data_IF_767749007011
#
_entry.id   IF_767749007011
#
_cell.length_a   1.000
_cell.length_b   1.000
_cell.length_c   1.000
_cell.angle_alpha   90.00
_cell.angle_beta   90.00
_cell.angle_gamma   90.00
#
_symmetry.space_group_name_H-M   'P 1'
#
loop_
_entity.id
_entity.type
_entity.pdbx_description
1 polymer ?
#
# COMPACT_ATOMS: atom_id res chain seq x y z
N UNK A 1 23.52 -7.04 14.65
CA UNK A 1 21.68 -6.78 13.86
C UNK A 1 20.77 -8.18 14.77
N UNK A 2 20.99 -9.43 13.96
CA UNK A 2 20.28 -10.53 15.02
C UNK A 2 20.26 -10.12 16.59
N UNK A 3 21.09 -9.73 17.00
CA UNK A 3 20.61 -9.81 18.73
C UNK A 3 19.98 -8.44 18.74
N UNK A 4 19.68 -7.49 18.15
CA UNK A 4 18.83 -6.61 18.71
C UNK A 4 17.87 -6.69 18.15
N UNK A 5 17.10 -7.85 16.95
CA UNK A 5 15.76 -8.39 16.94
C UNK A 5 15.61 -9.64 17.51
N UNK A 6 16.47 -10.32 18.46
CA UNK A 6 16.35 -11.22 19.41
C UNK A 6 15.92 -10.25 20.95
N UNK A 7 16.35 -9.26 21.04
CA UNK A 7 16.38 -8.76 22.32
C UNK A 7 14.72 -8.12 21.99
N UNK A 8 14.27 -7.44 21.11
CA UNK A 8 12.48 -7.49 20.79
C UNK A 8 12.25 -8.67 21.27
N UNK A 9 12.38 -9.52 21.26
CA UNK A 9 11.65 -10.86 21.18
C UNK A 9 12.16 -11.48 22.53
N UNK A 10 12.44 -11.05 23.29
CA UNK A 10 13.28 -11.80 25.08
C UNK A 10 13.43 -10.90 25.87
N UNK A 11 12.75 -9.61 25.93
CA UNK A 11 12.79 -8.87 27.20
C UNK A 11 11.93 -8.42 27.96
N UNK A 12 11.37 -8.58 29.25
CA UNK A 12 10.55 -8.41 29.97
C UNK A 12 10.61 -7.50 30.70
N UNK A 13 11.29 -6.30 30.45
CA UNK A 13 11.37 -4.61 31.00
C UNK A 13 11.58 -4.10 29.42
N UNK A 14 10.03 -3.31 29.48
CA UNK A 14 9.39 -2.47 27.79
C UNK A 14 10.13 -1.51 28.09
N UNK A 15 10.12 -0.56 29.25
CA UNK A 15 10.80 0.32 29.32
C UNK A 15 12.26 1.10 28.95
N UNK A 16 13.34 -0.29 29.54
CA UNK A 16 14.97 -0.44 28.94
C UNK A 16 14.76 -1.09 27.77
N UNK A 17 14.18 -1.36 26.72
CA UNK A 17 13.28 -1.66 25.77
C UNK A 17 13.64 -0.68 24.50
N UNK A 18 12.73 -0.12 24.86
CA UNK A 18 12.01 0.92 23.91
C UNK A 18 13.31 2.17 24.34
N UNK A 19 13.91 2.46 25.24
CA UNK A 19 15.02 3.37 25.07
C UNK A 19 15.99 2.87 24.48
N UNK A 20 16.40 1.72 24.33
CA UNK A 20 17.47 1.20 23.49
C UNK A 20 17.05 1.22 22.33
N UNK A 21 15.74 0.95 21.86
CA UNK A 21 15.26 0.91 20.29
C UNK A 21 14.72 2.50 19.51
N UNK A 22 14.76 3.19 20.72
CA UNK A 22 14.94 4.89 20.48
C UNK A 22 16.25 4.94 19.97
N UNK A 23 17.31 5.09 20.64
CA UNK A 23 18.60 5.46 20.16
C UNK A 23 19.03 4.63 18.65
N UNK A 24 18.43 3.70 18.19
CA UNK A 24 18.64 2.99 17.04
C UNK A 24 17.76 3.12 15.78
N UNK A 25 16.68 3.99 16.05
CA UNK A 25 15.59 4.86 14.95
C UNK A 25 15.79 5.52 14.28
N UNK A 26 15.42 5.71 12.66
CA UNK A 26 15.77 7.03 11.82
C UNK A 26 16.78 6.13 11.07
N UNK A 27 17.57 6.86 10.18
CA UNK A 27 17.99 6.82 8.88
C UNK A 27 19.70 6.58 9.56
N UNK A 28 20.60 5.27 9.08
CA UNK A 28 21.39 5.14 9.18
C UNK A 28 22.48 4.29 7.85
N UNK A 29 23.14 4.70 7.97
CA UNK A 29 24.80 3.93 6.88
C UNK A 29 25.40 3.17 7.32
N UNK A 30 25.24 1.94 7.35
CA UNK A 30 26.41 0.71 7.48
C UNK A 30 26.33 -0.60 6.22
N UNK A 31 27.55 -0.71 5.95
CA UNK A 31 27.80 -1.70 5.42
C UNK A 31 28.15 -1.22 3.67
N UNK A 32 27.81 0.32 3.63
CA UNK A 32 27.45 0.59 1.86
C UNK A 32 25.40 0.50 2.07
N UNK A 33 24.84 0.09 3.11
CA UNK A 33 23.28 0.27 2.50
C UNK A 33 22.74 1.47 3.84
N UNK A 34 21.69 2.23 3.11
CA UNK A 34 21.28 3.13 3.84
C UNK A 34 20.02 2.05 4.10
N UNK A 35 19.81 2.23 5.78
CA UNK A 35 18.92 1.76 6.56
C UNK A 35 17.66 2.77 7.38
N UNK A 36 16.52 2.30 7.16
CA UNK A 36 15.62 3.00 8.03
C UNK A 36 15.05 2.15 8.96
N UNK A 37 14.62 2.77 10.42
CA UNK A 37 14.10 2.37 11.59
C UNK A 37 13.31 3.04 11.88
N UNK A 38 11.46 2.36 11.84
CA UNK A 38 11.05 2.92 12.30
C UNK A 38 10.30 2.12 13.14
N UNK A 39 9.59 2.79 14.39
CA UNK A 39 8.42 1.91 15.69
C UNK A 39 7.05 1.86 15.07
N UNK A 40 6.12 1.19 14.80
CA UNK A 40 4.93 1.37 14.61
C UNK A 40 4.24 0.31 16.05
N UNK A 41 2.67 1.01 16.52
CA UNK A 41 2.33 0.59 17.55
C UNK A 41 1.52 -0.85 17.23
N UNK A 42 1.41 -1.55 16.33
CA UNK A 42 0.79 -3.02 15.58
C UNK A 42 1.62 -3.84 14.45
N UNK A 43 1.27 -5.17 14.08
CA UNK A 43 1.64 -5.87 13.02
C UNK A 43 1.05 -5.55 12.14
N UNK A 44 1.39 -5.45 11.06
CA UNK A 44 1.20 -5.15 9.35
C UNK A 44 0.72 -6.72 8.98
N UNK A 45 0.37 -7.71 9.12
CA UNK A 45 0.13 -9.03 9.06
C UNK A 45 -0.81 -9.25 7.51
N UNK A 46 -1.17 -8.53 7.40
CA UNK A 46 -2.43 -8.37 6.32
C UNK A 46 -1.65 -7.59 4.93
N UNK A 47 -1.02 -7.87 3.83
CA UNK A 47 -0.56 -6.99 2.82
C UNK A 47 -1.52 -7.33 1.37
N UNK A 48 -2.59 -7.82 1.48
CA UNK A 48 -2.99 -8.36 0.14
C UNK A 48 -4.03 -7.49 -0.40
N UNK A 49 -3.26 -7.06 -2.11
CA UNK A 49 -4.28 -6.38 -2.09
C UNK A 49 -5.59 -6.47 -2.32
N UNK A 50 -6.76 -5.83 -2.24
CA UNK A 50 -8.21 -5.89 -2.65
C UNK A 50 -8.67 -6.90 -1.21
N UNK A 51 -8.22 -7.25 -0.01
CA UNK A 51 -8.77 -7.40 0.94
C UNK A 51 -8.58 -5.86 1.81
N UNK A 52 -9.76 -5.98 2.95
CA UNK A 52 -9.86 -4.60 3.98
C UNK A 52 -8.53 -4.29 4.79
N UNK A 53 -7.83 -3.37 3.83
CA UNK A 53 -6.36 -2.47 4.27
C UNK A 53 -6.58 -1.63 4.95
N UNK A 54 -6.17 -1.03 6.27
CA UNK A 54 -5.76 -0.36 6.66
C UNK A 54 -4.91 0.88 6.24
N UNK A 55 -4.79 1.92 6.71
CA UNK A 55 -3.66 3.06 5.72
C UNK A 55 -2.32 2.66 5.70
N UNK A 56 -1.56 1.92 6.89
CA UNK A 56 -0.09 1.66 6.83
C UNK A 56 0.06 0.49 6.07
N UNK A 57 -1.13 -0.36 6.06
CA UNK A 57 -1.09 -1.79 5.18
C UNK A 57 -0.87 -1.01 3.53
N UNK A 58 -1.72 -0.57 3.74
CA UNK A 58 -2.03 0.35 1.56
C UNK A 58 -0.59 1.47 1.27
N UNK A 59 -0.26 1.61 2.52
CA UNK A 59 1.34 2.68 2.14
C UNK A 59 2.37 1.49 1.79
N UNK A 60 2.20 0.50 2.13
CA UNK A 60 3.00 -0.64 2.81
C UNK A 60 2.60 -1.23 1.31
N UNK A 61 1.27 -1.60 0.69
CA UNK A 61 1.02 -2.45 -0.25
C UNK A 61 1.63 -1.36 -1.59
N UNK A 62 1.62 -0.56 -1.42
CA UNK A 62 1.97 0.41 -2.61
C UNK A 62 3.72 0.34 -2.84
N UNK A 63 4.66 -0.43 -1.77
CA UNK A 63 6.18 -0.21 -1.88
C UNK A 63 6.35 -1.90 -2.44
N UNK A 64 5.18 -2.54 -2.23
CA UNK A 64 5.80 -4.73 -2.71
C UNK A 64 5.34 -4.12 -4.03
N UNK A 65 3.85 -3.54 -4.48
CA UNK A 65 3.22 -4.18 -5.48
C UNK A 65 3.38 -2.92 -6.79
N UNK A 66 3.10 -3.39 -8.08
CA UNK A 66 2.83 -2.20 -9.51
C UNK A 66 1.07 -2.56 -9.58
N UNK A 67 0.97 -1.80 -10.40
CA UNK A 67 -0.42 -1.78 -11.13
C UNK A 67 -0.27 -1.39 -12.60
N UNK A 68 -1.54 -1.29 -13.33
CA UNK A 68 -0.99 -0.84 -14.91
C UNK A 68 -0.66 0.71 -14.81
N UNK A 69 -1.24 1.48 -13.74
CA UNK A 69 -1.17 3.25 -13.79
C UNK A 69 -0.35 3.20 -12.26
N UNK A 70 -0.02 4.62 -11.98
CA UNK A 70 -0.11 4.63 -10.84
C UNK A 70 -0.82 6.38 -10.36
N UNK A 71 -1.11 6.24 -8.93
CA UNK A 71 -1.36 7.76 -8.49
C UNK A 71 -0.03 8.38 -7.79
N UNK A 72 0.36 9.49 -8.29
CA UNK A 72 1.53 10.27 -8.00
C UNK A 72 0.63 10.75 -6.40
N UNK A 73 1.29 9.83 -5.17
CA UNK A 73 1.12 10.78 -4.09
C UNK A 73 0.91 12.34 -3.30
N UNK A 74 2.05 12.89 -4.04
CA UNK A 74 2.25 13.93 -4.05
C UNK A 74 1.51 15.15 -4.73
N UNK A 75 1.02 14.82 -5.94
CA UNK A 75 0.40 16.13 -6.45
C UNK A 75 -1.28 15.52 -7.38
N UNK A 76 -1.12 14.03 -7.25
CA UNK A 76 -2.46 13.30 -7.45
C UNK A 76 -2.73 12.57 -8.94
N UNK A 77 -1.13 13.23 -9.32
CA UNK A 77 -1.30 13.23 -10.91
C UNK A 77 -1.44 11.67 -11.30
N UNK A 78 -2.00 11.17 -12.48
CA UNK A 78 -2.01 9.82 -12.91
C UNK A 78 -0.41 9.61 -13.33
N UNK A 79 0.27 8.78 -13.63
CA UNK A 79 1.79 7.93 -13.62
C UNK A 79 1.22 6.80 -14.67
N UNK A 80 2.20 6.49 -15.10
CA UNK A 80 2.92 5.38 -16.12
C UNK A 80 3.47 4.44 -15.04
N UNK A 81 3.50 3.40 -14.86
CA UNK A 81 3.64 2.10 -14.22
C UNK A 81 3.97 0.82 -15.02
N UNK A 82 3.16 -0.33 -14.83
CA UNK A 82 3.60 -1.58 -15.57
C UNK A 82 3.28 -1.29 -17.01
N UNK A 83 2.24 -0.50 -17.20
CA UNK A 83 1.83 -0.02 -18.68
C UNK A 83 2.70 1.51 -19.13
N UNK A 84 3.63 1.46 -19.93
CA UNK A 84 4.14 2.66 -20.02
C UNK A 84 3.06 4.00 -21.22
N UNK A 85 2.52 3.40 -21.53
CA UNK A 85 1.11 3.83 -22.73
C UNK A 85 -0.61 3.53 -22.15
N UNK A 86 -1.10 4.19 -22.26
CA UNK A 86 -2.77 3.53 -22.66
C UNK A 86 -3.50 5.24 -23.68
N UNK A 87 -4.49 4.13 -24.27
CA UNK A 87 -5.48 5.30 -24.75
C UNK A 87 -7.00 4.73 -25.21
N UNK A 88 -8.05 5.62 -24.85
CA UNK A 88 -9.02 4.90 -24.74
C UNK A 88 -9.47 5.12 -26.70
N UNK A 89 -9.94 3.98 -27.40
CA UNK A 89 -10.02 3.68 -28.25
C UNK A 89 -11.51 3.80 -28.61
N UNK A 90 -12.28 3.72 -27.66
CA UNK A 90 -13.45 4.03 -27.73
C UNK A 90 -14.11 4.35 -26.78
N UNK A 91 -15.25 4.71 -26.22
CA UNK A 91 -16.07 4.83 -24.77
C UNK A 91 -15.93 4.14 -23.95
N UNK A 92 -15.89 2.45 -24.86
CA UNK A 92 -16.48 1.16 -23.89
C UNK A 92 -14.88 0.74 -24.28
N UNK A 93 -13.86 1.11 -24.88
CA UNK A 93 -12.51 0.23 -25.16
C UNK A 93 -11.42 1.02 -24.78
N UNK A 94 -10.34 0.59 -23.77
CA UNK A 94 -9.11 0.98 -23.82
C UNK A 94 -8.27 -0.13 -24.04
N UNK A 95 -7.07 0.25 -24.37
CA UNK A 95 -5.98 -0.01 -24.39
C UNK A 95 -4.87 0.26 -23.83
N UNK A 96 -3.90 -0.62 -23.54
CA UNK A 96 -2.85 -0.49 -22.64
C UNK A 96 -1.63 -1.06 -23.19
N UNK A 97 -0.64 -0.40 -22.97
CA UNK A 97 0.78 -1.16 -23.41
C UNK A 97 1.69 -1.33 -22.43
N UNK A 98 2.29 -2.35 -22.53
CA UNK A 98 3.13 -2.95 -20.79
C UNK A 98 4.60 -2.59 -21.39
N UNK A 99 5.15 -3.00 -20.07
CA UNK A 99 6.80 -2.31 -20.05
C UNK A 99 7.46 -4.43 -20.48
N UNK A 100 7.96 -4.48 -21.34
CA UNK A 100 8.90 -5.53 -21.01
C UNK A 100 9.57 -5.46 -19.97
N UNK A 101 10.57 -6.96 -19.38
CA UNK A 101 11.66 -7.22 -18.18
C UNK A 101 11.26 -6.81 -17.25
N UNK A 102 9.52 -6.52 -16.73
CA UNK A 102 8.96 -6.49 -15.32
C UNK A 102 9.33 -7.80 -14.55
N UNK A 103 9.72 -7.66 -13.48
CA UNK A 103 10.04 -8.92 -13.04
C UNK A 103 9.56 -8.82 -11.53
N UNK A 104 8.96 -9.93 -10.77
CA UNK A 104 8.52 -9.94 -9.38
C UNK A 104 9.87 -10.16 -8.65
N UNK A 105 9.32 -10.05 -7.29
CA UNK A 105 10.53 -10.33 -6.12
C UNK A 105 11.08 -11.60 -5.93
N UNK A 106 10.64 -12.63 -6.81
CA UNK A 106 11.31 -14.02 -6.90
C UNK A 106 11.89 -13.75 -8.09
N UNK A 107 12.20 -13.35 -8.77
CA UNK A 107 12.67 -12.94 -10.15
C UNK A 107 12.16 -14.13 -11.48
N UNK A 108 10.83 -13.84 -11.19
CA UNK A 108 10.05 -14.47 -13.08
C UNK A 108 9.63 -13.07 -13.16
N UNK A 109 9.56 -13.45 -14.84
CA UNK A 109 9.22 -12.76 -15.57
C UNK A 109 7.54 -12.23 -15.22
N UNK A 110 7.67 -11.40 -15.17
CA UNK A 110 5.61 -10.76 -15.49
C UNK A 110 5.14 -11.32 -16.74
N UNK A 111 4.53 -11.61 -17.07
CA UNK A 111 3.47 -11.93 -18.66
C UNK A 111 1.99 -11.77 -18.25
N UNK A 112 1.67 -11.66 -19.35
CA UNK A 112 0.35 -10.95 -19.69
C UNK A 112 -0.85 -11.67 -18.83
N UNK A 113 -0.57 -12.95 -18.76
CA UNK A 113 -1.45 -14.21 -18.26
C UNK A 113 -1.81 -13.35 -16.44
N UNK A 114 -0.76 -13.21 -15.81
CA UNK A 114 -0.80 -12.43 -14.76
C UNK A 114 -1.54 -11.04 -14.59
N UNK A 115 -1.57 -10.04 -15.46
CA UNK A 115 -2.09 -9.09 -15.48
C UNK A 115 -4.13 -9.43 -15.37
N UNK A 116 -4.01 -10.04 -16.59
CA UNK A 116 -5.26 -10.86 -17.22
C UNK A 116 -5.85 -11.41 -15.73
N UNK A 117 -5.33 -12.10 -14.71
CA UNK A 117 -5.70 -12.91 -13.96
C UNK A 117 -5.89 -11.55 -12.24
N UNK A 118 -4.81 -11.11 -12.33
CA UNK A 118 -5.33 -10.15 -11.87
C UNK A 118 -6.52 -9.09 -11.64
N UNK A 119 -6.69 -8.78 -13.17
CA UNK A 119 -7.97 -7.66 -13.17
C UNK A 119 -8.96 -8.51 -13.65
N UNK A 120 -9.44 -9.99 -13.71
CA UNK A 120 -10.54 -10.76 -13.27
C UNK A 120 -10.21 -10.79 -12.49
N UNK A 121 -9.89 -10.83 -11.26
CA UNK A 121 -10.22 -11.16 -9.63
C UNK A 121 -10.94 -9.93 -9.33
N UNK A 122 -10.48 -8.65 -9.66
CA UNK A 122 -11.03 -7.39 -9.39
C UNK A 122 -12.70 -7.37 -10.19
N UNK A 123 -12.87 -7.98 -10.78
CA UNK A 123 -14.20 -7.93 -11.71
C UNK A 123 -15.23 -8.30 -10.98
N UNK A 124 -15.15 -8.75 -9.54
CA UNK A 124 -15.96 -9.12 -8.94
C UNK A 124 -16.24 -7.73 -7.89
N UNK A 125 -15.35 -6.52 -7.65
CA UNK A 125 -16.04 -5.76 -6.97
C UNK A 125 -16.66 -4.70 -7.69
N UNK A 126 -17.80 -4.22 -7.35
CA UNK A 126 -18.70 -3.31 -7.43
C UNK A 126 -18.05 -2.49 -8.03
N UNK A 127 -16.59 -1.50 -8.08
CA UNK A 127 -15.70 -0.51 -8.64
C UNK A 127 -15.49 -1.18 -10.09
N UNK A 128 -15.02 -2.35 -10.14
CA UNK A 128 -14.53 -2.87 -11.34
C UNK A 128 -15.63 -3.59 -12.37
N UNK A 129 -16.96 -3.77 -11.98
CA UNK A 129 -18.08 -4.82 -12.27
C UNK A 129 -18.60 -4.52 -13.81
N UNK A 130 -18.15 -3.23 -14.43
CA UNK A 130 -18.25 -2.74 -15.60
C UNK A 130 -17.06 -3.28 -16.60
N UNK A 131 -16.17 -3.97 -15.99
CA UNK A 131 -15.08 -4.21 -17.31
C UNK A 131 -15.80 -5.61 -17.64
N UNK A 132 -15.96 -5.61 -18.95
CA UNK A 132 -16.75 -6.63 -19.81
C UNK A 132 -15.77 -7.82 -20.21
N UNK A 133 -14.74 -7.82 -20.60
CA UNK A 133 -13.62 -8.46 -21.46
C UNK A 133 -12.34 -8.00 -21.06
N UNK A 134 -11.45 -8.78 -21.35
CA UNK A 134 -10.13 -8.59 -21.07
C UNK A 134 -9.18 -9.52 -22.48
N UNK A 135 -8.81 -8.82 -23.04
CA UNK A 135 -8.20 -9.49 -24.55
C UNK A 135 -6.36 -9.00 -24.18
N UNK A 136 -5.70 -9.87 -25.17
CA UNK A 136 -4.74 -9.64 -25.11
C UNK A 136 -4.38 -9.90 -26.75
N UNK A 137 -4.42 -8.89 -27.49
CA UNK A 137 -3.57 -9.07 -29.03
C UNK A 137 -2.31 -9.22 -29.48
N UNK A 138 -1.41 -8.81 -28.33
CA UNK A 138 -0.34 -8.80 -28.46
C UNK A 138 0.20 -9.36 -27.26
N UNK A 139 1.79 -10.06 -26.74
CA UNK A 139 2.10 -9.95 -25.59
C UNK A 139 2.25 -8.57 -24.90
N UNK A 140 2.61 -7.80 -25.03
CA UNK A 140 2.09 -6.34 -24.65
C UNK A 140 1.08 -5.64 -24.67
N UNK A 141 0.26 -6.06 -25.22
CA UNK A 141 -0.92 -4.88 -25.49
C UNK A 141 -2.20 -5.93 -25.06
N UNK A 142 -2.80 -4.99 -23.60
CA UNK A 142 -3.98 -5.50 -22.98
C UNK A 142 -5.37 -4.22 -23.84
N UNK A 143 -6.18 -4.83 -23.85
CA UNK A 143 -7.55 -4.36 -24.00
C UNK A 143 -8.30 -4.84 -23.33
N UNK A 144 -9.19 -3.75 -22.71
CA UNK A 144 -10.23 -3.86 -21.92
C UNK A 144 -11.32 -3.06 -22.44
N UNK A 145 -12.71 -4.51 -22.24
CA UNK A 145 -13.72 -3.89 -23.38
C UNK A 145 -14.92 -3.29 -21.84
N UNK A 146 -15.38 -2.22 -21.79
CA UNK A 146 -16.63 -2.37 -20.66
C UNK A 146 -18.16 -1.99 -20.87
N UNK A 147 -18.69 -2.30 -20.37
CA UNK A 147 -20.35 -2.55 -20.70
C UNK A 147 -20.98 -1.25 -20.60
N UNK A 148 -20.28 -0.46 -19.92
CA UNK A 148 -20.28 1.39 -19.84
C UNK A 148 -19.05 2.55 -19.89
N UNK A 149 -19.76 2.94 -20.42
CA UNK A 149 -18.69 4.32 -20.50
C UNK A 149 -17.97 4.85 -19.34
N UNK A 150 -16.47 4.57 -19.06
CA UNK A 150 -15.74 5.18 -17.95
C UNK A 150 -14.35 5.81 -18.25
N UNK A 151 -14.37 7.12 -18.73
CA UNK A 151 -12.89 8.13 -18.81
C UNK A 151 -12.10 7.28 -17.44
N UNK A 152 -12.53 6.75 -16.36
CA UNK A 152 -11.83 7.07 -15.53
C UNK A 152 -11.17 5.63 -14.92
N UNK A 153 -11.29 4.84 -15.63
CA UNK A 153 -10.81 3.37 -15.92
C UNK A 153 -9.26 3.45 -15.70
N UNK A 154 -8.30 4.42 -16.23
CA UNK A 154 -6.85 4.22 -15.84
C UNK A 154 -6.66 4.65 -14.20
N UNK A 155 -7.86 5.62 -13.86
CA UNK A 155 -7.38 6.17 -12.46
C UNK A 155 -7.92 4.74 -11.32
N UNK A 156 -8.88 4.09 -11.78
CA UNK A 156 -9.27 3.01 -11.28
C UNK A 156 -8.13 1.81 -11.15
N UNK A 157 -7.28 1.67 -12.19
CA UNK A 157 -6.28 0.69 -12.76
C UNK A 157 -5.39 0.93 -11.74
N UNK A 158 -5.18 2.29 -11.23
CA UNK A 158 -3.87 2.81 -10.42
C UNK A 158 -4.11 2.69 -8.89
N UNK A 159 -5.17 1.93 -8.32
CA UNK A 159 -5.76 1.84 -7.19
C UNK A 159 -4.96 0.44 -6.45
N UNK A 160 -5.32 0.54 -5.44
CA UNK A 160 -4.79 -0.80 -4.50
C UNK A 160 -5.38 -1.88 -4.78
N UNK A 161 -6.40 -2.14 -4.72
CA UNK A 161 -6.84 -3.51 -5.51
C UNK A 161 -6.91 -4.25 -6.65
N UNK A 162 -6.82 -3.25 -8.12
CA UNK A 162 -5.66 -3.35 -9.03
C UNK A 162 -4.52 -3.46 -8.87
N UNK A 163 -3.95 -3.55 -8.21
CA UNK A 163 -2.23 -4.14 -8.36
C UNK A 163 -2.41 -5.69 -8.39
N UNK A 164 -0.94 -5.78 -9.54
CA UNK A 164 -1.08 -7.34 -10.09
C UNK A 164 -0.21 -7.99 -9.25
N UNK A 165 -0.86 -9.23 -9.26
CA UNK A 165 -0.01 -10.22 -8.58
C UNK A 165 0.17 -11.66 -9.65
N UNK A 166 1.11 -12.65 -9.07
CA UNK A 166 1.57 -13.42 -9.64
C UNK A 166 0.42 -14.17 -9.65
N UNK A 167 -0.16 -14.98 -10.89
CA UNK A 167 -0.96 -15.48 -10.95
C UNK A 167 -1.30 -17.20 -10.29
N UNK A 168 -0.29 -17.23 -9.95
CA UNK A 168 -0.08 -18.69 -8.78
C UNK A 168 -0.12 -18.08 -7.58
N UNK A 169 -0.26 -17.34 -7.04
CA UNK A 169 -0.69 -16.15 -5.54
C UNK A 169 -1.10 -16.98 -4.65
N UNK A 170 -2.23 -17.36 -5.17
CA UNK A 170 -3.23 -18.50 -3.97
C UNK A 170 -2.57 -20.00 -3.53
N UNK A 171 -1.69 -20.05 -4.18
CA UNK A 171 -1.10 -21.33 -4.19
C UNK A 171 0.41 -21.43 -3.37
N UNK A 172 0.78 -19.75 -3.17
CA UNK A 172 2.03 -19.31 -2.45
C UNK A 172 1.88 -19.32 -0.73
N UNK A 173 2.18 -19.92 -0.01
CA UNK A 173 2.16 -19.87 1.18
C UNK A 173 2.13 -18.57 2.10
N UNK A 174 1.34 -18.37 2.69
CA UNK A 174 1.25 -17.33 3.40
C UNK A 174 1.54 -15.57 2.92
N UNK A 175 0.90 -15.86 1.84
CA UNK A 175 1.23 -14.51 0.47
C UNK A 175 0.73 -13.34 1.22
N UNK A 176 -0.48 -13.59 2.28
CA UNK A 176 -0.88 -11.96 2.66
C UNK A 176 -0.23 -11.51 3.43
N UNK A 177 1.21 -11.80 4.14
CA UNK A 177 1.89 -12.21 4.99
C UNK A 177 3.61 -11.53 4.32
N UNK A 178 3.58 -12.21 3.52
CA UNK A 178 4.91 -12.30 3.01
C UNK A 178 4.68 -12.49 1.07
N UNK A 179 3.80 -11.16 0.40
CA UNK A 179 3.76 -10.93 -0.62
C UNK A 179 4.98 -10.66 -1.38
N UNK A 180 4.65 -11.52 -2.74
CA UNK A 180 5.61 -11.30 -3.59
C UNK A 180 4.78 -10.37 -4.93
N UNK A 181 5.54 -8.95 -4.98
CA UNK A 181 4.78 -8.38 -6.30
C UNK A 181 5.98 -7.66 -7.09
N UNK A 182 5.71 -6.25 -7.81
CA UNK A 182 7.55 -5.85 -9.13
C UNK A 182 7.07 -4.61 -8.27
N UNK A 183 6.94 -4.37 -7.00
CA UNK A 183 7.55 -2.80 -6.40
C UNK A 183 8.63 -2.93 -6.59
N UNK A 184 9.35 -1.54 -6.01
CA UNK A 184 10.28 -1.24 -5.51
C UNK A 184 11.27 -1.82 -4.47
N UNK A 185 10.10 -2.84 -3.37
CA UNK A 185 10.69 -3.49 -2.38
C UNK A 185 9.68 -4.46 -2.11
N UNK A 186 10.82 -5.48 -1.57
CA UNK A 186 10.53 -7.24 -1.46
C UNK A 186 10.47 -7.45 -0.04
N UNK A 187 9.22 -8.18 0.49
CA UNK A 187 9.27 -8.41 1.95
C UNK A 187 10.14 -9.70 2.40
N UNK A 188 11.50 -9.02 3.00
CA UNK A 188 12.14 -10.39 3.67
C UNK A 188 11.72 -10.76 4.97
N UNK A 189 10.96 -9.96 6.13
CA UNK A 189 10.39 -10.45 6.83
C UNK A 189 9.18 -10.33 7.30
N UNK A 190 8.25 -11.01 7.99
CA UNK A 190 6.89 -10.03 8.27
C UNK A 190 6.32 -11.04 9.72
N UNK A 191 6.42 -10.79 10.77
CA UNK A 191 6.58 -11.24 11.90
C UNK A 191 5.04 -10.53 12.87
N UNK A 192 5.03 -11.12 13.79
CA UNK A 192 4.41 -9.90 14.99
C UNK A 192 5.10 -8.85 15.40
N UNK A 193 5.94 -8.95 15.55
CA UNK A 193 7.32 -7.94 16.07
C UNK A 193 8.24 -7.15 15.17
N UNK A 194 7.96 -7.24 13.68
CA UNK A 194 8.65 -6.95 13.02
C UNK A 194 7.82 -6.79 11.16
N UNK A 195 8.33 -6.03 10.78
CA UNK A 195 8.68 -5.92 9.22
C UNK A 195 9.52 -5.33 8.48
N UNK A 196 10.10 -6.37 7.66
CA UNK A 196 11.45 -5.75 7.04
C UNK A 196 11.17 -5.87 5.76
N UNK A 197 11.39 -4.71 4.60
CA UNK A 197 11.34 -4.89 3.57
C UNK A 197 12.96 -4.53 2.64
N UNK A 198 13.27 -5.23 2.01
CA UNK A 198 14.31 -4.62 1.17
C UNK A 198 14.21 -4.07 -0.36
N UNK A 199 15.24 -2.93 -0.65
CA UNK A 199 15.39 -2.69 -2.04
C UNK A 199 15.40 -3.86 -3.25
N UNK A 200 14.21 -3.63 -3.79
CA UNK A 200 14.50 -4.88 -5.58
C UNK A 200 15.11 -4.26 -6.27
N UNK A 201 16.39 -4.60 -6.67
CA UNK A 201 17.43 -4.21 -7.45
C UNK A 201 16.99 -4.08 -8.81
N UNK A 202 16.30 -5.57 -9.52
CA UNK A 202 15.70 -5.17 -10.66
C UNK A 202 14.29 -4.77 -10.89
N UNK A 203 13.62 -3.94 -9.99
CA UNK A 203 12.99 -3.05 -10.12
C UNK A 203 12.77 -1.97 -11.68
N UNK A 204 12.16 -2.20 -12.51
CA UNK A 204 11.61 -1.66 -13.70
C UNK A 204 12.20 -0.32 -13.84
N UNK A 205 11.84 0.49 -12.70
CA UNK A 205 11.86 1.57 -12.90
C UNK A 205 13.36 2.18 -12.13
N UNK A 206 13.16 3.59 -11.40
CA UNK A 206 14.22 3.76 -10.20
C UNK A 206 14.36 3.11 -9.06
N UNK A 207 15.18 2.98 -8.79
CA UNK A 207 15.83 1.87 -7.74
C UNK A 207 15.68 2.66 -6.88
N UNK A 208 14.73 2.39 -5.24
CA UNK A 208 14.91 2.75 -4.12
C UNK A 208 16.47 3.18 -3.44
N UNK A 209 16.23 4.79 -2.88
CA UNK A 209 17.42 5.02 -2.25
C UNK A 209 17.60 4.29 -0.84
N UNK A 210 16.96 3.69 -0.31
CA UNK A 210 16.65 3.68 1.33
C UNK A 210 17.05 1.93 0.68
N UNK A 211 17.69 1.21 1.17
CA UNK A 211 18.03 -0.35 0.59
C UNK A 211 17.14 -1.21 1.61
N UNK A 212 17.22 -0.61 2.75
CA UNK A 212 16.06 -1.62 3.79
C UNK A 212 15.29 -0.59 4.57
N UNK A 213 14.15 -1.37 5.13
CA UNK A 213 13.03 -0.80 6.26
C UNK A 213 12.36 -1.68 7.04
N UNK A 214 13.42 -1.13 8.54
CA UNK A 214 12.46 -2.20 9.80
C UNK A 214 11.59 -1.49 10.46
N UNK A 215 10.36 -2.03 10.41
CA UNK A 215 9.40 -1.26 10.75
C UNK A 215 9.39 -2.28 12.17
N UNK A 216 9.94 -2.33 13.00
CA UNK A 216 9.65 -2.55 14.82
C UNK A 216 8.19 -2.22 15.38
N UNK A 217 7.27 -3.33 15.42
CA UNK A 217 6.35 -3.46 16.27
C UNK A 217 6.25 -3.60 17.94
N UNK A 218 5.98 -1.87 18.25
CA UNK A 218 5.77 -2.41 19.68
C UNK A 218 4.11 -1.48 20.52
N UNK A 219 3.24 -2.56 20.29
CA UNK A 219 2.00 -2.00 20.84
C UNK A 219 1.69 -1.02 22.31
N UNK A 220 2.89 -0.92 22.93
CA UNK A 220 2.72 -0.05 23.74
C UNK A 220 2.29 1.23 23.49
N UNK A 221 3.11 1.62 22.32
CA UNK A 221 3.54 3.23 21.88
C UNK A 221 2.11 3.78 21.31
N UNK A 222 1.00 2.92 21.22
CA UNK A 222 -0.41 3.38 20.48
C UNK A 222 -1.32 4.02 21.65
N UNK A 223 -0.87 4.37 23.16
CA UNK A 223 -1.07 4.41 24.13
C UNK A 223 -0.27 6.39 24.16
N UNK A 224 0.29 6.56 23.43
CA UNK A 224 1.41 8.22 23.59
C UNK A 224 0.34 8.74 22.59
N UNK A 225 0.68 10.21 22.92
CA UNK A 225 0.33 11.59 21.93
C UNK A 225 1.51 11.35 21.17
N UNK A 226 0.77 11.27 19.51
CA UNK A 226 1.17 11.52 18.37
C UNK A 226 3.03 12.30 18.15
N UNK A 227 3.04 12.80 19.04
CA UNK A 227 4.07 14.21 19.21
C UNK A 227 5.56 13.71 19.61
N UNK A 228 5.40 12.00 19.75
CA UNK A 228 7.11 11.28 20.14
C UNK A 228 8.21 10.87 19.66
N UNK A 229 7.90 10.88 18.20
CA UNK A 229 9.03 10.27 17.55
C UNK A 229 9.91 11.55 16.80
N UNK A 230 10.78 11.94 17.53
CA UNK A 230 11.89 13.01 16.84
C UNK A 230 12.87 11.91 16.70
N UNK A 231 13.02 12.26 14.94
CA UNK A 231 13.63 11.70 14.14
C UNK A 231 15.03 12.67 14.27
N UNK A 232 15.92 11.98 15.21
CA UNK A 232 17.84 12.80 15.66
C UNK A 232 18.41 12.57 14.00
N UNK A 233 18.55 13.60 13.43
CA UNK A 233 19.78 13.76 12.43
C UNK A 233 21.14 12.55 12.74
N UNK A 234 21.65 12.65 11.78
CA UNK A 234 23.42 11.52 12.17
C UNK A 234 23.75 12.54 13.15
N UNK A 235 23.97 13.84 13.41
CA UNK A 235 25.03 15.05 14.00
C UNK A 235 23.87 15.07 15.44
N UNK A 236 22.93 14.61 15.53
CA UNK A 236 22.29 15.09 17.21
C UNK A 236 21.81 16.66 17.19
N UNK A 237 21.77 17.35 15.92
CA UNK A 237 21.04 18.61 15.64
C UNK A 237 19.61 18.45 15.29
N UNK A 238 18.95 19.45 16.32
CA UNK A 238 17.35 19.18 16.00
C UNK A 238 17.17 20.03 14.96
N UNK A 239 17.02 18.97 14.02
CA UNK A 239 16.81 19.90 12.61
C UNK A 239 15.24 20.47 12.74
N UNK A 240 14.94 21.66 12.28
CA UNK A 240 13.53 21.76 12.10
C UNK A 240 12.54 21.09 11.35
N UNK A 241 11.68 20.86 12.55
CA UNK A 241 10.56 19.56 12.28
C UNK A 241 9.46 20.50 11.25
N UNK A 242 9.30 20.13 9.91
CA UNK A 242 8.59 20.49 9.08
C UNK A 242 7.12 19.37 9.20
N UNK A 243 6.02 19.76 9.93
CA UNK A 243 5.05 19.40 10.30
C UNK A 243 4.08 19.66 9.16
N UNK A 244 3.21 18.90 8.33
CA UNK A 244 2.00 19.47 7.69
C UNK A 244 1.03 18.37 7.93
N UNK A 245 -0.27 19.47 7.62
CA UNK A 245 -1.61 18.73 8.37
C UNK A 245 -1.89 18.41 6.84
N UNK A 246 -2.39 17.09 7.56
CA UNK A 246 -2.95 15.80 6.64
C UNK A 246 -4.27 16.46 6.60
N UNK A 247 -4.72 16.62 5.44
CA UNK A 247 -6.10 16.52 5.04
C UNK A 247 -6.80 15.48 5.15
N UNK A 248 -7.77 15.20 5.93
CA UNK A 248 -8.53 14.18 6.43
C UNK A 248 -10.08 14.65 6.69
N UNK A 249 -11.16 13.42 6.51
CA UNK A 249 -11.88 13.88 7.65
C UNK A 249 -12.82 12.40 7.90
N UNK A 250 -13.85 13.05 9.13
CA UNK A 250 -14.23 12.08 9.59
C UNK A 250 -15.73 11.39 9.07
N UNK A 251 -16.02 10.45 8.63
CA UNK A 251 -17.24 9.88 7.56
C UNK A 251 -17.80 9.07 8.83
N UNK A 252 -19.79 8.78 8.35
CA UNK A 252 -20.34 7.85 8.78
C UNK A 252 -21.07 7.11 7.51
N UNK A 253 -20.62 5.97 7.69
CA UNK A 253 -21.27 4.89 7.17
C UNK A 253 -22.77 4.62 7.46
N UNK A 254 -23.71 4.38 7.16
CA UNK A 254 -24.90 3.85 7.39
C UNK A 254 -24.96 2.86 6.59
N UNK A 255 -25.14 1.30 7.66
CA UNK A 255 -25.96 0.34 6.96
C UNK A 255 -26.99 -0.18 6.72
N UNK A 256 -26.99 0.08 5.40
CA UNK A 256 -28.38 -0.07 4.48
C UNK A 256 -29.01 -1.39 4.67
N UNK A 257 -28.35 -2.20 5.37
CA UNK A 257 -28.99 -3.61 5.12
C UNK A 257 -29.63 -4.08 6.89
N UNK A 258 -29.38 -2.59 7.54
CA UNK A 258 -30.09 -2.83 9.17
C UNK A 258 -31.30 -1.37 8.74
N UNK A 259 -32.50 -2.44 9.33
CA UNK A 259 -34.07 -1.69 9.23
C UNK A 259 -33.55 0.21 9.89
N UNK A 260 -32.59 0.25 10.86
CA UNK A 260 -32.26 1.75 11.59
C UNK A 260 -31.27 2.07 10.21
N UNK A 261 -30.52 1.51 9.72
CA UNK A 261 -29.57 2.15 8.57
C UNK A 261 -30.30 2.34 7.37
N UNK A 262 -31.21 1.30 7.16
CA UNK A 262 -31.80 1.54 5.96
C UNK A 262 -33.02 2.92 5.67
N UNK A 263 -33.80 3.38 7.21
CA UNK A 263 -34.33 4.52 7.37
C UNK A 263 -33.82 5.82 6.71
N UNK A 264 -34.70 6.29 5.94
CA UNK A 264 -34.16 7.61 5.48
C UNK A 264 -34.14 8.97 6.84
N UNK A 265 -35.41 8.68 7.33
CA UNK A 265 -35.36 9.89 8.24
C UNK A 265 -34.54 9.63 9.48
N UNK A 266 -33.95 8.32 10.02
CA UNK A 266 -32.65 8.00 10.80
C UNK A 266 -32.07 8.80 10.12
N UNK A 267 -31.33 8.27 8.96
CA UNK A 267 -30.19 9.03 7.87
C UNK A 267 -29.98 10.27 7.74
N UNK A 268 -31.41 11.50 8.16
CA UNK A 268 -31.36 12.81 7.77
C UNK A 268 -31.47 12.92 9.30
N UNK A 269 -31.67 12.82 10.21
CA UNK A 269 -31.64 13.07 11.27
C UNK A 269 -30.08 13.22 11.74
N UNK A 270 -29.88 11.98 11.82
CA UNK A 270 -28.28 11.58 12.29
C UNK A 270 -27.24 12.61 11.55
N UNK A 271 -27.47 13.07 10.21
CA UNK A 271 -26.52 14.53 9.38
C UNK A 271 -27.36 15.25 10.03
N UNK A 272 -28.45 15.84 10.18
CA UNK A 272 -28.60 16.94 10.66
C UNK A 272 -28.00 17.21 12.15
N UNK A 273 -28.11 16.18 13.00
CA UNK A 273 -27.10 16.30 14.21
C UNK A 273 -25.78 16.27 14.60
N UNK A 274 -25.32 15.99 13.63
CA UNK A 274 -23.73 15.91 12.90
C UNK A 274 -22.86 16.62 11.75
N UNK A 275 -23.91 17.85 11.28
CA UNK A 275 -23.57 19.03 10.52
C UNK A 275 -22.79 19.46 11.39
N UNK A 276 -21.55 20.43 10.90
CA UNK A 276 -20.93 21.49 11.03
C UNK A 276 -21.69 22.28 11.70
N UNK A 277 -22.78 23.20 11.56
CA UNK A 277 -23.10 24.19 12.13
C UNK A 277 -24.30 24.02 13.17
N UNK A 278 -24.13 22.00 13.89
CA UNK A 278 -24.67 21.62 14.79
C UNK A 278 -23.52 21.01 16.08
N UNK A 279 -22.84 21.23 15.44
CA UNK A 279 -21.45 20.82 16.54
C UNK A 279 -20.78 21.96 17.05
N UNK A 280 -21.51 22.74 17.91
CA UNK A 280 -20.82 23.42 18.92
C UNK A 280 -19.76 23.03 19.59
N UNK A 281 -18.49 23.26 19.46
CA UNK A 281 -17.34 23.04 20.42
C UNK A 281 -17.24 23.71 21.29
#
# INVERSE_FOLDING_TARGET
>A
QDRIDQLVQLVGDKATVRQMLVSHLGRSFRQGRHILRVLYYRPLRNLLPGSALRRSETHIARQIFSSLTRINEENGELEADIAHHWQQISPLHWRFFLRPGVHFHHGRELEMDDVIASLKRINTLPLYSHIADIVSPTPWTLDIHLTQPDRWLPLLLGQVPAMILPREWETLSNFASHPIGTGPYAVIRNTTNQLKIQAFDDFFSYRALIDEVNVWVLPEIADEPAGGLMLKGPQGEEKEIESRLEEGCYYLLFDSRTHRGANQQVRDWVSYVLSPTNLVY
#
